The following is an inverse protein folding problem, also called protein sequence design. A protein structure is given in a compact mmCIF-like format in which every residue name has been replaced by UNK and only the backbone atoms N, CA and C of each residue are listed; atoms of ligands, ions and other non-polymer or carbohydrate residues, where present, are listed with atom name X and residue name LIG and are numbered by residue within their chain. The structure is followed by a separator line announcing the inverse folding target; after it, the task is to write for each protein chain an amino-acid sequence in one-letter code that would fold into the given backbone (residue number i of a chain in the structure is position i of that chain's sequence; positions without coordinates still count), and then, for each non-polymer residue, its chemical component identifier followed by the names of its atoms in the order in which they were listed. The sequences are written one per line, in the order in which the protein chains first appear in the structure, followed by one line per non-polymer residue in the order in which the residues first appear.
data_IF_160856392245
#
_entry.id   IF_160856392245
#
_cell.length_a   1.000
_cell.length_b   1.000
_cell.length_c   1.000
_cell.angle_alpha   90.00
_cell.angle_beta   90.00
_cell.angle_gamma   90.00
#
_symmetry.space_group_name_H-M   'P 1'
#
loop_
_entity.id
_entity.type
_entity.pdbx_description
1 polymer ?
#
# COMPACT_ATOMS: atom_id res chain seq x y z
N UNK A 1 15.55 -15.86 -22.67
CA UNK A 1 15.48 -14.92 -21.83
C UNK A 1 14.31 -13.69 -21.90
N UNK A 2 14.82 -12.52 -22.66
CA UNK A 2 14.17 -11.42 -22.72
C UNK A 2 12.45 -11.61 -23.07
N UNK A 3 12.33 -12.34 -24.12
CA UNK A 3 10.87 -13.10 -24.18
C UNK A 3 10.05 -13.29 -22.72
N UNK A 4 11.02 -14.23 -22.08
CA UNK A 4 10.12 -14.68 -20.23
C UNK A 4 10.08 -13.63 -19.65
N UNK A 5 10.59 -12.42 -19.41
CA UNK A 5 10.64 -11.11 -18.54
C UNK A 5 10.04 -10.39 -19.19
N UNK A 6 9.29 -10.44 -20.50
CA UNK A 6 8.48 -9.01 -21.71
C UNK A 6 7.13 -10.24 -21.03
N UNK A 7 7.41 -11.43 -20.89
CA UNK A 7 5.38 -12.28 -20.68
C UNK A 7 5.02 -12.01 -19.09
N UNK A 8 6.43 -11.85 -18.18
CA UNK A 8 5.66 -11.47 -16.73
C UNK A 8 5.86 -10.54 -16.50
N UNK A 9 6.20 -9.13 -17.76
CA UNK A 9 5.42 -8.01 -17.56
C UNK A 9 4.35 -7.49 -17.78
N UNK A 10 3.92 -8.57 -19.13
CA UNK A 10 2.70 -8.26 -19.47
C UNK A 10 1.58 -8.53 -18.80
N UNK A 11 0.38 -7.63 -18.70
CA UNK A 11 -0.41 -7.88 -17.73
C UNK A 11 -1.01 -8.96 -18.85
N UNK A 12 -1.95 -9.25 -17.85
CA UNK A 12 -2.93 -10.81 -19.09
C UNK A 12 -4.45 -10.04 -19.27
N UNK A 13 -4.82 -10.86 -20.37
CA UNK A 13 -5.83 -10.42 -21.11
C UNK A 13 -6.99 -11.22 -20.79
N UNK A 14 -8.12 -10.65 -20.58
CA UNK A 14 -9.14 -11.64 -20.62
C UNK A 14 -10.32 -11.03 -21.42
N UNK A 15 -11.23 -12.10 -21.48
CA UNK A 15 -12.52 -12.13 -21.98
C UNK A 15 -13.35 -10.81 -21.91
N UNK A 16 -13.42 -10.59 -20.87
CA UNK A 16 -13.95 -9.13 -20.35
C UNK A 16 -13.06 -8.02 -20.46
N UNK A 17 -13.70 -7.13 -20.91
CA UNK A 17 -12.60 -5.72 -20.80
C UNK A 17 -12.53 -4.93 -19.93
N UNK A 18 -13.71 -5.29 -18.65
CA UNK A 18 -13.54 -4.60 -17.56
C UNK A 18 -12.31 -5.21 -16.32
N UNK A 19 -12.54 -6.48 -16.79
CA UNK A 19 -11.32 -7.43 -15.52
C UNK A 19 -10.11 -7.17 -16.53
N UNK A 20 -9.91 -6.71 -18.20
CA UNK A 20 -8.54 -6.33 -18.52
C UNK A 20 -8.05 -5.38 -18.09
N UNK A 21 -8.84 -4.55 -17.73
CA UNK A 21 -8.42 -2.72 -17.28
C UNK A 21 -8.18 -3.20 -16.12
N UNK A 22 -8.92 -3.79 -14.94
CA UNK A 22 -8.63 -3.63 -13.59
C UNK A 22 -7.08 -4.95 -13.43
N UNK A 23 -6.59 -6.08 -14.68
CA UNK A 23 -5.60 -6.18 -14.36
C UNK A 23 -4.39 -5.13 -15.07
N UNK A 24 -4.88 -4.56 -15.88
CA UNK A 24 -3.69 -3.96 -15.97
C UNK A 24 -3.74 -3.13 -14.74
N UNK A 25 -4.49 -2.38 -14.54
CA UNK A 25 -3.80 -1.36 -13.00
C UNK A 25 -3.43 -1.69 -12.20
N UNK A 26 -3.93 -3.27 -11.65
CA UNK A 26 -3.50 -4.02 -10.84
C UNK A 26 -2.14 -4.58 -10.82
N UNK A 27 -1.49 -4.64 -12.09
CA UNK A 27 0.15 -5.11 -12.58
C UNK A 27 0.80 -3.83 -12.78
N UNK A 28 0.35 -2.91 -12.74
CA UNK A 28 1.33 -1.24 -12.77
C UNK A 28 1.43 -1.32 -11.58
N UNK A 29 0.21 -1.42 -10.61
CA UNK A 29 0.54 -0.99 -8.84
C UNK A 29 1.51 -2.23 -8.29
N UNK A 30 1.39 -3.25 -9.25
CA UNK A 30 2.01 -4.51 -7.94
C UNK A 30 3.52 -4.11 -8.62
N UNK A 31 3.82 -3.82 -10.00
CA UNK A 31 5.13 -3.54 -10.12
C UNK A 31 6.05 -2.41 -10.22
N UNK A 32 5.09 -1.13 -9.71
CA UNK A 32 5.40 0.19 -9.50
C UNK A 32 5.80 0.08 -7.77
N UNK A 33 4.94 -1.08 -6.86
CA UNK A 33 5.45 -1.47 -5.92
C UNK A 33 6.61 -1.91 -5.36
N UNK A 34 6.72 -2.99 -6.39
CA UNK A 34 8.52 -3.89 -6.52
C UNK A 34 9.11 -3.21 -6.68
N UNK A 35 9.36 -2.49 -7.78
CA UNK A 35 10.36 -1.36 -8.43
C UNK A 35 10.42 -0.48 -6.83
N UNK A 36 9.82 0.26 -6.90
CA UNK A 36 10.16 0.79 -5.28
C UNK A 36 10.57 0.27 -4.06
N UNK A 37 10.41 -0.89 -3.98
CA UNK A 37 11.03 -1.82 -2.77
C UNK A 37 12.24 -1.81 -3.18
N UNK A 38 12.74 -2.12 -4.39
CA UNK A 38 14.12 -2.50 -5.15
C UNK A 38 15.02 -1.60 -5.09
N UNK A 39 14.38 -0.01 -5.30
CA UNK A 39 15.26 1.31 -5.31
C UNK A 39 15.49 1.05 -4.03
N UNK A 40 14.86 0.90 -2.66
CA UNK A 40 15.06 1.37 -0.82
C UNK A 40 16.41 0.49 -0.99
N UNK A 41 16.27 -0.83 -1.41
CA UNK A 41 17.09 -1.73 -1.45
C UNK A 41 18.52 -1.21 -1.12
N UNK A 42 19.25 -0.47 -2.45
CA UNK A 42 20.61 0.43 -3.02
C UNK A 42 20.59 1.15 -1.68
N UNK A 43 19.89 1.68 -0.74
CA UNK A 43 20.34 2.51 -0.06
C UNK A 43 20.38 2.00 1.64
N UNK A 44 20.28 0.64 2.10
CA UNK A 44 20.28 -0.36 2.93
C UNK A 44 21.56 -0.50 3.51
N UNK A 45 22.55 -1.17 2.50
CA UNK A 45 23.88 -0.80 3.48
C UNK A 45 24.62 -0.03 4.19
N UNK A 46 24.06 1.60 3.46
CA UNK A 46 24.16 2.69 4.26
C UNK A 46 23.60 3.04 5.95
N UNK A 47 22.27 2.06 5.90
CA UNK A 47 21.58 2.26 7.52
C UNK A 47 22.68 1.52 8.55
N UNK A 48 22.55 1.78 9.75
CA UNK A 48 23.20 1.14 10.61
C UNK A 48 22.73 0.20 11.07
N UNK A 49 23.16 -1.39 11.34
CA UNK A 49 22.90 -2.38 11.02
C UNK A 49 21.26 -3.07 11.61
N UNK A 50 20.80 -2.67 12.84
CA UNK A 50 19.40 -2.88 13.56
C UNK A 50 18.37 -2.33 12.36
N UNK A 51 18.73 -1.19 11.76
CA UNK A 51 17.58 -0.77 11.16
C UNK A 51 17.67 -1.08 9.36
N UNK A 52 18.84 -1.58 8.97
CA UNK A 52 18.87 -2.30 7.87
C UNK A 52 18.42 -4.11 8.05
N UNK A 53 18.46 -4.42 9.35
CA UNK A 53 17.35 -5.99 9.39
C UNK A 53 15.84 -5.41 9.43
N UNK A 54 15.31 -4.35 10.21
CA UNK A 54 14.23 -3.93 10.19
C UNK A 54 13.62 -3.87 8.36
N UNK A 55 14.35 -2.91 7.83
CA UNK A 55 13.90 -2.49 6.84
C UNK A 55 14.25 -3.37 5.52
N UNK A 56 14.97 -4.48 5.65
CA UNK A 56 15.55 -5.56 4.59
C UNK A 56 14.03 -6.87 5.10
N UNK A 57 13.75 -6.81 6.40
CA UNK A 57 12.44 -7.76 6.46
C UNK A 57 11.13 -7.03 6.03
N UNK A 58 11.01 -5.68 6.12
CA UNK A 58 10.13 -4.84 5.26
C UNK A 58 9.72 -5.27 4.19
N UNK A 59 11.03 -5.11 3.14
CA UNK A 59 11.01 -5.52 1.95
C UNK A 59 10.49 -6.54 1.46
N UNK A 60 11.06 -8.10 2.01
CA UNK A 60 10.92 -8.91 1.54
C UNK A 60 9.62 -9.43 2.24
N UNK A 61 8.64 -8.76 3.28
CA UNK A 61 7.33 -8.72 3.29
C UNK A 61 6.42 -8.27 2.22
N UNK A 62 6.73 -6.83 1.91
CA UNK A 62 6.18 -6.56 0.57
C UNK A 62 6.60 -6.97 -1.13
N UNK A 63 7.31 -7.82 -1.05
CA UNK A 63 7.80 -8.46 -2.36
C UNK A 63 7.28 -9.59 -2.22
N UNK A 64 6.99 -10.16 -1.25
CA UNK A 64 6.23 -11.11 -1.01
C UNK A 64 4.77 -11.53 -1.15
N UNK A 65 4.41 -10.19 -0.63
CA UNK A 65 3.08 -10.22 -0.98
C UNK A 65 2.44 -9.67 -2.55
N UNK A 66 3.39 -8.52 -2.90
CA UNK A 66 3.13 -8.37 -3.96
C UNK A 66 3.16 -9.18 -5.77
N UNK A 67 3.73 -10.50 -5.04
CA UNK A 67 4.49 -11.57 -6.24
C UNK A 67 3.68 -12.18 -5.68
N UNK A 68 2.81 -12.94 -4.62
CA UNK A 68 1.80 -13.40 -4.47
C UNK A 68 0.35 -12.82 -5.17
N UNK A 69 -0.11 -11.32 -5.37
CA UNK A 69 -0.83 -11.18 -5.48
C UNK A 69 -0.71 -11.18 -7.27
N UNK A 70 0.43 -10.71 -7.98
CA UNK A 70 0.62 -11.10 -9.23
C UNK A 70 0.18 -12.40 -9.71
N UNK A 71 0.46 -13.42 -8.77
CA UNK A 71 0.49 -14.32 -9.15
C UNK A 71 -0.97 -15.36 -9.20
N UNK A 72 -2.19 -14.37 -8.00
CA UNK A 72 -3.05 -14.67 -7.73
C UNK A 72 -4.10 -13.98 -9.24
N UNK A 73 -3.48 -12.98 -9.90
CA UNK A 73 -4.18 -12.38 -11.19
C UNK A 73 -3.99 -12.65 -12.41
N UNK A 74 -2.69 -13.32 -12.44
CA UNK A 74 -2.43 -14.53 -13.42
C UNK A 74 -3.29 -15.66 -13.53
N UNK A 75 -3.53 -16.00 -12.26
CA UNK A 75 -4.90 -17.51 -12.21
C UNK A 75 -6.41 -16.59 -12.24
N UNK A 76 -6.76 -15.91 -12.82
CA UNK A 76 -8.05 -15.00 -13.16
C UNK A 76 -8.77 -14.67 -12.27
N UNK A 77 -7.66 -14.85 -11.21
CA UNK A 77 -8.71 -13.67 -9.37
C UNK A 77 -8.49 -12.73 -9.59
N UNK A 78 -8.73 -11.32 -10.62
CA UNK A 78 -8.76 -9.99 -10.72
C UNK A 78 -8.64 -9.31 -9.40
N UNK A 79 -10.48 -9.62 -9.14
CA UNK A 79 -11.25 -8.80 -8.56
C UNK A 79 -10.89 -9.12 -7.03
N UNK A 80 -10.19 -10.69 -6.50
CA UNK A 80 -9.89 -10.87 -5.51
C UNK A 80 -8.43 -10.01 -4.78
N UNK A 81 -7.38 -10.25 -6.04
CA UNK A 81 -6.25 -10.08 -5.78
C UNK A 81 -6.35 -8.54 -5.53
N UNK A 82 -7.32 -7.73 -6.20
CA UNK A 82 -7.73 -5.64 -6.41
C UNK A 82 -8.02 -5.87 -4.81
N UNK A 83 -9.31 -6.72 -4.32
CA UNK A 83 -10.10 -6.18 -3.24
C UNK A 83 -8.82 -6.48 -2.16
N UNK A 84 -7.81 -7.28 -2.30
CA UNK A 84 -6.96 -7.73 -1.28
C UNK A 84 -5.66 -6.43 -1.18
N UNK A 85 -5.52 -6.25 -2.04
CA UNK A 85 -4.40 -5.05 -2.25
C UNK A 85 -5.21 -3.78 -1.93
N UNK A 86 -6.36 -3.40 -1.65
CA UNK A 86 -7.24 -2.55 -1.47
C UNK A 86 -6.99 -2.60 -0.04
N UNK A 87 -7.20 -3.76 0.41
CA UNK A 87 -7.25 -3.91 2.29
C UNK A 87 -5.98 -3.25 2.86
N UNK A 88 -4.94 -4.27 2.13
CA UNK A 88 -3.83 -4.52 2.59
C UNK A 88 -3.29 -2.58 2.32
N UNK A 89 -3.72 -1.94 1.52
CA UNK A 89 -3.25 -0.67 1.70
C UNK A 89 -4.00 0.57 2.77
N UNK A 90 -5.53 -0.10 2.84
CA UNK A 90 -6.00 0.43 3.81
C UNK A 90 -5.37 0.09 5.59
N UNK A 91 -5.34 -1.09 5.72
CA UNK A 91 -4.40 -1.54 6.66
C UNK A 91 -3.30 -1.01 7.23
N UNK A 92 -2.21 -0.58 5.79
CA UNK A 92 -1.21 -0.24 6.29
C UNK A 92 -1.29 0.81 6.50
N UNK A 93 -1.90 2.09 6.20
CA UNK A 93 -1.97 3.11 6.31
C UNK A 93 -2.90 3.36 7.82
N UNK A 94 -3.87 2.52 8.05
CA UNK A 94 -4.29 3.04 9.69
C UNK A 94 -2.73 2.39 10.45
N UNK A 95 -1.85 1.46 10.24
CA UNK A 95 -1.16 0.94 11.12
C UNK A 95 -0.17 2.23 11.78
N UNK A 96 0.22 2.35 10.75
CA UNK A 96 1.48 3.72 10.31
C UNK A 96 0.91 5.13 10.95
N UNK A 97 -0.55 5.30 10.76
CA UNK A 97 -0.97 6.60 11.34
C UNK A 97 -1.51 6.34 12.58
N UNK A 98 -1.54 5.45 13.47
CA UNK A 98 -1.90 4.96 14.72
C UNK A 98 -0.49 5.16 15.40
N UNK A 99 0.56 4.56 14.38
CA UNK A 99 1.69 4.22 15.25
C UNK A 99 2.84 5.92 15.46
N UNK A 100 2.70 6.42 14.61
CA UNK A 100 2.94 8.08 14.53
C UNK A 100 2.43 8.64 14.72
N UNK A 101 2.03 9.80 13.87
CA UNK A 101 1.53 10.93 14.49
C UNK A 101 0.13 11.21 14.72
N UNK A 102 -0.97 10.37 14.43
CA UNK A 102 -2.58 10.29 14.55
C UNK A 102 -2.86 10.95 12.93
N UNK A 103 -3.90 11.66 13.24
CA UNK A 103 -4.36 12.58 12.26
C UNK A 103 -3.21 13.53 11.49
N UNK A 104 -1.98 13.67 12.32
CA UNK A 104 -1.29 14.71 11.53
C UNK A 104 -0.30 14.03 10.44
N UNK A 105 -0.49 12.32 10.76
CA UNK A 105 0.56 11.76 9.94
C UNK A 105 0.33 11.56 8.03
N UNK A 106 1.88 11.94 7.62
CA UNK A 106 1.27 11.64 6.22
C UNK A 106 0.52 10.24 5.80
N UNK A 107 0.38 9.33 6.31
CA UNK A 107 -0.17 8.02 6.32
C UNK A 107 -1.66 8.33 6.17
N UNK A 108 -2.29 8.93 7.00
CA UNK A 108 -3.48 9.47 7.29
C UNK A 108 -3.90 10.84 5.97
N UNK A 109 -3.39 11.43 5.61
CA UNK A 109 -3.47 12.28 4.94
C UNK A 109 -3.75 12.41 3.26
N UNK A 110 -2.32 11.83 3.05
CA UNK A 110 -1.72 11.05 1.61
C UNK A 110 -1.84 9.70 1.70
N UNK A 111 -2.12 8.63 2.43
CA UNK A 111 -2.25 7.34 2.54
C UNK A 111 -3.52 7.19 2.44
N UNK A 112 -4.52 7.36 3.07
CA UNK A 112 -6.14 6.88 2.65
C UNK A 112 -6.52 8.18 1.61
N UNK A 113 -6.23 8.85 1.25
CA UNK A 113 -6.66 9.42 -0.24
C UNK A 113 -6.42 8.82 -1.37
N UNK A 114 -4.66 8.16 -1.07
CA UNK A 114 -4.39 7.39 -2.24
C UNK A 114 -4.90 5.62 -2.24
N UNK A 115 -5.14 4.99 -1.25
CA UNK A 115 -5.95 4.01 -1.13
C UNK A 115 -7.72 4.17 -1.23
N UNK A 116 -8.48 5.17 -1.10
CA UNK A 116 -9.65 5.95 -1.77
C UNK A 116 -9.22 5.54 -3.52
N UNK A 117 -8.34 6.14 -4.13
CA UNK A 117 -8.38 6.36 -5.30
C UNK A 117 -8.25 5.33 -5.94
N UNK A 118 -7.11 4.06 -5.88
CA UNK A 118 -6.65 3.10 -5.97
C UNK A 118 -7.95 2.14 -5.83
N UNK A 119 -8.87 2.26 -4.79
CA UNK A 119 -10.14 1.19 -4.43
C UNK A 119 -11.22 1.68 -6.11
N UNK A 120 -10.80 2.61 -5.76
CA UNK A 120 -12.15 3.53 -6.72
C UNK A 120 -11.82 3.49 -8.18
N UNK A 121 -10.12 3.28 -8.61
CA UNK A 121 -9.88 3.07 -10.02
C UNK A 121 -9.80 1.16 -10.24
N UNK A 122 -9.56 0.26 -9.38
CA UNK A 122 -9.56 -1.07 -9.12
C UNK A 122 -10.89 -1.74 -9.67
N UNK A 123 -11.82 -1.00 -7.98
CA UNK A 123 -13.14 -1.87 -7.80
C UNK A 123 -14.45 -1.04 -7.46
N UNK A 124 -13.92 -0.06 -8.25
CA UNK A 124 -15.47 0.54 -8.82
C UNK A 124 -15.93 2.07 -7.89
N UNK A 125 -16.75 2.61 -7.88
CA UNK A 125 -16.74 3.89 -7.01
C UNK A 125 -17.62 3.76 -5.55
N UNK A 126 -18.25 2.53 -6.18
CA UNK A 126 -19.00 2.48 -5.05
C UNK A 126 -17.84 1.57 -3.81
N UNK A 127 -17.43 1.15 -3.80
CA UNK A 127 -16.17 0.51 -3.05
C UNK A 127 -15.37 1.36 -2.72
N UNK A 128 -14.71 2.52 -2.98
CA UNK A 128 -13.78 3.83 -3.16
C UNK A 128 -14.86 4.41 -2.07
N UNK A 129 -16.22 4.25 -2.21
CA UNK A 129 -16.83 5.33 -1.23
C UNK A 129 -17.04 4.41 0.36
N UNK A 130 -16.87 3.26 0.37
CA UNK A 130 -16.70 2.48 1.56
C UNK A 130 -15.26 2.60 2.11
N UNK A 131 -14.29 2.56 1.14
CA UNK A 131 -12.90 3.05 1.73
C UNK A 131 -13.15 4.32 2.43
N UNK A 132 -13.41 4.84 1.92
CA UNK A 132 -13.57 6.56 2.13
C UNK A 132 -14.40 6.70 3.46
N UNK A 133 -15.63 5.81 3.88
CA UNK A 133 -16.60 6.13 4.94
C UNK A 133 -15.49 5.30 6.11
N UNK A 134 -14.88 4.32 6.01
CA UNK A 134 -13.89 3.86 6.94
C UNK A 134 -12.69 4.23 7.08
N UNK A 135 -12.44 5.15 6.06
CA UNK A 135 -10.92 6.03 6.60
C UNK A 135 -11.28 7.19 7.35
N UNK A 136 -12.64 7.96 7.02
CA UNK A 136 -12.90 8.78 8.15
C UNK A 136 -13.08 8.01 9.33
N UNK A 137 -13.87 7.12 9.44
CA UNK A 137 -14.31 6.56 10.73
C UNK A 137 -13.00 6.72 11.88
N UNK A 138 -11.87 6.16 10.87
CA UNK A 138 -10.63 5.25 11.41
C UNK A 138 -9.78 6.88 11.93
N UNK A 139 -10.43 7.94 11.39
CA UNK A 139 -9.82 9.59 11.98
C UNK A 139 -10.51 9.93 12.89
N UNK A 140 -12.16 9.58 13.19
CA UNK A 140 -12.68 9.93 13.93
C UNK A 140 -12.53 8.98 15.37
N UNK A 141 -12.02 7.96 15.02
CA UNK A 141 -11.35 6.92 15.69
C UNK A 141 -10.18 7.37 16.73
N UNK A 142 -9.21 8.03 16.43
CA UNK A 142 -7.94 8.44 16.33
C UNK A 142 -8.35 9.41 17.24
N UNK A 143 -9.46 10.74 16.66
CA UNK A 143 -9.69 11.79 17.25
C UNK A 143 -10.48 11.94 18.74
N UNK A 144 -11.01 10.57 19.16
CA UNK A 144 -11.55 10.27 20.31
C UNK A 144 -10.61 9.85 21.29
N UNK A 145 -9.92 9.00 20.69
CA UNK A 145 -8.45 7.93 21.66
C UNK A 145 -7.38 9.17 22.27
N UNK A 146 -7.20 10.75 20.95
CA UNK A 146 -6.41 11.54 21.65
C UNK A 146 -7.02 12.10 22.64
N UNK A 147 -7.86 12.59 22.43
CA UNK A 147 -8.78 13.47 23.88
C UNK A 147 -9.88 12.76 24.90
N UNK A 148 -9.08 11.77 24.72
CA UNK A 148 -9.21 10.30 26.33
C UNK A 148 -8.26 10.45 26.78
N UNK A 149 -7.40 10.69 25.98
CA UNK A 149 -5.59 10.67 26.77
C UNK A 149 -5.20 9.20 26.93
N UNK A 150 -5.68 8.10 26.02
CA UNK A 150 -5.59 6.55 25.72
C UNK A 150 -4.17 6.49 25.14
N UNK A 151 -4.09 7.55 24.29
CA UNK A 151 -2.84 7.45 23.52
C UNK A 151 -2.30 9.13 23.23
N UNK A 152 -1.16 9.46 23.09
CA UNK A 152 -0.47 10.50 23.43
C UNK A 152 0.31 9.83 21.93
N UNK A 153 0.08 10.74 20.47
CA UNK A 153 0.59 10.94 19.12
C UNK A 153 2.02 11.62 19.72
N UNK A 154 2.95 10.97 19.11
CA UNK A 154 4.27 11.58 18.64
C UNK A 154 4.14 12.93 17.79
N UNK A 155 4.95 14.41 18.38
CA UNK A 155 5.13 15.38 17.75
C UNK A 155 5.41 15.39 16.39
N UNK A 156 5.32 15.71 15.12
CA UNK A 156 5.44 15.44 14.13
C UNK A 156 7.83 15.73 13.76
N UNK A 157 8.14 14.64 13.11
CA UNK A 157 9.38 15.04 12.88
C UNK A 157 9.64 15.86 11.47
N UNK A 158 10.79 15.90 11.57
CA UNK A 158 11.08 17.27 10.62
C UNK A 158 10.78 16.58 9.77
N UNK A 159 9.94 16.95 8.38
CA UNK A 159 9.96 16.87 6.88
C UNK A 159 10.44 16.42 6.51
N UNK A 160 11.90 16.06 6.36
CA UNK A 160 12.97 15.15 5.41
C UNK A 160 12.99 13.61 5.80
N UNK A 161 12.90 13.18 7.32
CA UNK A 161 13.29 12.00 8.10
C UNK A 161 11.40 11.50 7.98
N UNK A 162 10.58 12.13 7.54
CA UNK A 162 8.92 11.62 7.93
C UNK A 162 8.82 10.75 7.47
N UNK A 163 9.29 10.13 6.05
CA UNK A 163 8.78 9.38 5.02
C UNK A 163 9.70 7.87 5.12
N UNK A 164 10.81 7.83 6.16
CA UNK A 164 11.43 6.97 6.51
C UNK A 164 11.01 6.57 7.97
N UNK A 165 10.84 7.24 9.08
CA UNK A 165 11.38 6.36 10.45
C UNK A 165 9.57 6.58 10.93
N UNK A 166 8.17 6.66 9.93
CA UNK A 166 6.73 6.70 10.55
C UNK A 166 6.41 5.27 10.60
#
# INVERSE_FOLDING_TARGET
MFEFFKKILKPPVFKNEFDTHQAYLLNMILWGLIFIALLVTIFVPALEREIAIRVGIEIIVVITINVSLLFMMRRGYVRQASVIQVVIFWILFTVVAFSGSGLRSEAYSFGYLLAIIISGLLLGPKVSLIVAVLSVASGLVMMILEKTGNIQFSESNPLLLTWLVS
#
